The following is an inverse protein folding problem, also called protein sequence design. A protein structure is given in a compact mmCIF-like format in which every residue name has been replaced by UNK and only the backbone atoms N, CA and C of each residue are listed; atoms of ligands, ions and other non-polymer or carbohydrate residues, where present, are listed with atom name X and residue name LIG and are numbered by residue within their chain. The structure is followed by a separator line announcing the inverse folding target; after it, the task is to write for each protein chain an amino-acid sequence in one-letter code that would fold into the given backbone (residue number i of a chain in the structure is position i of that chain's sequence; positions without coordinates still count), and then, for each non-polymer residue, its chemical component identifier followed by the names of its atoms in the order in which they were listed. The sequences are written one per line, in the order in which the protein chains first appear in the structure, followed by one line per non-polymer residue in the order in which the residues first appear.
data_IF_611390971906
#
_entry.id   IF_611390971906
#
_cell.length_a   1.000
_cell.length_b   1.000
_cell.length_c   1.000
_cell.angle_alpha   90.00
_cell.angle_beta   90.00
_cell.angle_gamma   90.00
#
_symmetry.space_group_name_H-M   'P 1'
#
loop_
_entity.id
_entity.type
_entity.pdbx_description
1 polymer ?
#
# COMPACT_ATOMS: atom_id res chain seq x y z
N UNK A 1 -1.90 5.86 9.38
CA UNK A 1 -1.84 4.67 8.96
C UNK A 1 -2.67 5.04 7.46
N UNK A 2 -3.45 5.52 6.98
CA UNK A 2 -3.95 5.10 5.47
C UNK A 2 -3.51 5.96 5.11
N UNK A 3 -2.97 7.19 5.45
CA UNK A 3 -2.16 7.98 4.21
C UNK A 3 -0.92 6.87 4.00
N UNK A 4 -0.43 6.80 4.70
CA UNK A 4 1.08 5.92 4.58
C UNK A 4 0.78 4.47 3.35
N UNK A 5 -0.66 3.95 3.89
CA UNK A 5 -1.04 2.21 3.24
C UNK A 5 -0.93 3.00 1.63
N UNK A 6 -1.59 3.65 1.20
CA UNK A 6 -1.26 4.37 -0.64
C UNK A 6 -0.06 4.27 -1.32
N UNK A 7 1.04 5.03 -0.10
CA UNK A 7 2.33 4.75 -0.95
C UNK A 7 3.00 3.39 -0.61
N UNK A 8 2.75 2.54 0.23
CA UNK A 8 3.24 1.09 0.98
C UNK A 8 2.59 0.40 -0.33
N UNK A 9 1.40 0.29 -0.78
CA UNK A 9 0.71 -0.34 -2.02
C UNK A 9 1.83 -0.40 -3.12
N UNK A 10 1.75 1.19 -3.83
CA UNK A 10 2.60 1.31 -4.61
C UNK A 10 4.29 0.94 -4.64
N UNK A 11 4.88 1.26 -3.57
CA UNK A 11 6.03 0.70 -3.06
C UNK A 11 6.11 -0.84 -3.13
N UNK A 12 5.87 -1.41 -2.65
CA UNK A 12 5.27 -2.65 -2.32
C UNK A 12 5.40 -3.77 -3.98
N UNK A 13 4.69 -2.78 -4.76
CA UNK A 13 4.29 -3.26 -6.47
C UNK A 13 5.60 -3.21 -6.99
N UNK A 14 6.12 -1.75 -7.09
CA UNK A 14 6.98 -1.34 -7.39
C UNK A 14 8.90 -2.65 -7.21
N UNK A 15 8.58 -2.68 -6.08
CA UNK A 15 9.73 -3.51 -5.01
C UNK A 15 9.35 -4.94 -5.67
N UNK A 16 8.58 -5.57 -5.47
CA UNK A 16 7.86 -6.95 -6.46
C UNK A 16 8.08 -6.83 -8.45
N UNK A 17 8.49 -5.62 -8.81
CA UNK A 17 9.08 -5.57 -10.18
C UNK A 17 10.61 -6.01 -9.97
N UNK A 18 11.22 -5.09 -9.43
CA UNK A 18 12.35 -4.64 -8.94
C UNK A 18 13.18 -6.45 -8.76
N UNK A 19 12.46 -7.31 -7.88
CA UNK A 19 12.67 -8.32 -7.43
C UNK A 19 12.69 -9.58 -8.61
N UNK A 20 11.86 -9.53 -9.60
CA UNK A 20 11.81 -9.92 -10.75
C UNK A 20 12.93 -9.43 -11.77
N UNK A 21 13.61 -8.46 -11.51
CA UNK A 21 14.50 -8.28 -12.19
C UNK A 21 14.50 -7.25 -13.37
N UNK A 22 13.02 -6.26 -13.25
CA UNK A 22 12.79 -4.91 -13.93
C UNK A 22 14.09 -4.12 -13.88
N UNK A 23 14.54 -2.86 -14.22
CA UNK A 23 15.32 -2.00 -13.54
C UNK A 23 14.23 -1.20 -12.89
N UNK A 24 15.20 0.08 -12.04
CA UNK A 24 14.06 0.47 -11.26
C UNK A 24 13.51 1.48 -11.91
N UNK A 25 13.48 2.01 -12.65
CA UNK A 25 12.69 2.93 -13.55
C UNK A 25 11.89 2.12 -14.47
N UNK A 26 11.40 1.29 -14.77
CA UNK A 26 10.60 0.50 -15.43
C UNK A 26 9.91 0.06 -15.06
N UNK A 27 10.61 -0.25 -13.24
CA UNK A 27 9.58 -0.89 -12.28
C UNK A 27 8.30 0.01 -11.91
N UNK A 28 8.97 1.43 -11.76
CA UNK A 28 8.05 2.00 -11.37
C UNK A 28 7.46 3.07 -11.78
N UNK A 29 7.71 2.60 -13.06
CA UNK A 29 6.63 2.92 -14.49
C UNK A 29 5.47 1.63 -14.47
N UNK A 30 6.01 0.96 -14.40
CA UNK A 30 4.92 -0.50 -14.65
C UNK A 30 4.02 -1.19 -13.55
N UNK A 31 4.88 -1.07 -12.25
CA UNK A 31 4.17 -1.31 -11.11
C UNK A 31 3.07 -0.22 -11.09
N UNK A 32 3.51 1.17 -10.86
CA UNK A 32 2.41 2.17 -10.40
C UNK A 32 1.17 1.69 -11.85
N UNK A 33 1.33 1.58 -13.28
CA UNK A 33 0.61 1.76 -14.02
C UNK A 33 -0.65 0.50 -13.44
N UNK A 34 0.31 -0.60 -12.88
CA UNK A 34 -0.95 -1.95 -12.81
C UNK A 34 -1.68 -1.07 -11.31
N UNK A 35 -1.31 -0.69 -10.36
CA UNK A 35 -1.97 -0.45 -9.01
C UNK A 35 -2.69 1.47 -8.84
N UNK A 36 -2.36 2.26 -9.95
CA UNK A 36 -2.77 3.60 -9.70
C UNK A 36 -4.65 3.37 -9.47
N UNK A 37 -5.73 2.66 -10.41
CA UNK A 37 -6.92 2.65 -10.15
C UNK A 37 -7.38 2.32 -9.04
N UNK A 38 -6.14 1.50 -9.00
CA UNK A 38 -6.98 0.84 -7.49
C UNK A 38 -7.14 1.79 -6.39
N UNK A 39 -5.95 2.26 -6.28
CA UNK A 39 -5.43 3.63 -4.81
C UNK A 39 -6.40 4.68 -5.25
N UNK A 40 -7.00 5.04 -6.41
CA UNK A 40 -7.88 6.49 -6.46
C UNK A 40 -9.44 5.73 -6.01
N UNK A 41 -9.44 4.36 -6.64
CA UNK A 41 -11.09 3.98 -6.25
C UNK A 41 -11.30 3.40 -4.59
N UNK A 42 -9.88 3.46 -4.21
CA UNK A 42 -9.87 3.28 -2.42
C UNK A 42 -10.22 4.15 -1.69
N UNK A 43 -9.28 5.52 -2.36
CA UNK A 43 -9.60 6.69 -1.86
C UNK A 43 -11.06 7.64 -2.06
N UNK A 44 -11.63 7.20 -2.96
CA UNK A 44 -12.73 7.31 -3.52
C UNK A 44 -13.79 6.85 -2.29
N UNK A 45 -13.89 5.36 -2.17
CA UNK A 45 -14.54 5.02 -0.81
C UNK A 45 -14.31 6.09 -0.19
N UNK A 46 -13.15 6.41 0.75
CA UNK A 46 -13.03 6.91 1.89
C UNK A 46 -13.69 8.40 1.97
N UNK A 47 -13.20 9.01 0.52
CA UNK A 47 -13.85 10.48 0.42
C UNK A 47 -15.80 10.14 0.54
N UNK A 48 -16.00 9.48 -0.16
CA UNK A 48 -17.44 8.80 -0.31
C UNK A 48 -18.22 8.61 1.35
N UNK A 49 -17.62 8.42 2.19
CA UNK A 49 -17.52 7.89 3.85
C UNK A 49 -17.30 9.17 4.52
N UNK A 50 -16.23 9.78 4.50
CA UNK A 50 -16.12 11.21 4.91
C UNK A 50 -16.28 12.42 4.70
N UNK A 51 -17.02 12.79 3.74
CA UNK A 51 -17.36 13.84 2.75
C UNK A 51 -18.69 14.11 3.23
N UNK A 52 -19.52 13.06 3.43
CA UNK A 52 -20.77 13.35 3.96
C UNK A 52 -20.98 13.98 5.62
N UNK A 53 -20.21 13.26 5.95
CA UNK A 53 -20.22 13.90 7.75
C UNK A 53 -19.76 15.64 7.46
N UNK A 54 -19.19 15.84 6.53
CA UNK A 54 -19.50 17.34 6.70
C UNK A 54 -20.55 18.28 6.34
N UNK A 55 -21.51 17.75 5.86
CA UNK A 55 -22.85 18.24 5.60
C UNK A 55 -23.94 18.51 6.79
N UNK A 56 -23.39 17.23 8.24
CA UNK A 56 -23.79 17.32 9.36
C UNK A 56 -24.53 18.65 10.14
N UNK A 57 -25.27 18.75 10.40
CA UNK A 57 -25.92 20.20 11.47
C UNK A 57 -25.68 20.00 12.89
N UNK A 58 -25.92 21.08 13.37
CA UNK A 58 -26.27 20.76 14.93
C UNK A 58 -24.87 20.94 15.93
N UNK A 59 -24.48 21.24 17.04
CA UNK A 59 -23.61 20.98 17.79
C UNK A 59 -22.74 20.03 17.20
N UNK A 60 -23.16 18.99 17.44
CA UNK A 60 -22.03 17.93 16.66
C UNK A 60 -21.87 17.70 15.82
N UNK A 61 -22.52 18.87 14.83
CA UNK A 61 -22.20 18.80 13.30
C UNK A 61 -20.65 19.57 12.83
N UNK A 62 -20.02 20.42 14.29
CA UNK A 62 -19.44 20.85 14.23
C UNK A 62 -17.87 20.54 14.37
N UNK A 63 -17.77 19.51 15.26
CA UNK A 63 -16.53 19.06 15.56
C UNK A 63 -16.50 17.80 14.34
N UNK A 64 -17.53 17.10 13.16
CA UNK A 64 -17.59 16.12 12.76
C UNK A 64 -16.77 16.86 11.20
N UNK A 65 -17.60 17.89 11.11
CA UNK A 65 -17.71 18.69 9.80
C UNK A 65 -15.67 19.28 9.92
N UNK A 66 -14.99 19.61 10.49
CA UNK A 66 -13.32 19.63 10.74
C UNK A 66 -12.75 18.39 10.72
N UNK A 67 -13.75 17.53 11.34
CA UNK A 67 -12.63 16.03 11.09
C UNK A 67 -12.86 15.73 9.81
N UNK A 68 -14.39 15.50 9.23
CA UNK A 68 -14.37 15.27 7.92
C UNK A 68 -13.52 15.72 6.98
N UNK A 69 -13.52 17.38 6.83
CA UNK A 69 -12.73 18.10 5.78
C UNK A 69 -11.17 17.75 6.31
N UNK A 70 -10.58 17.54 7.27
CA UNK A 70 -9.35 16.97 7.34
C UNK A 70 -9.33 15.54 6.97
N UNK A 71 -9.86 14.59 7.14
CA UNK A 71 -9.66 13.28 6.34
C UNK A 71 -9.87 13.27 5.10
N UNK A 72 -11.11 13.98 4.81
CA UNK A 72 -10.60 14.19 2.70
C UNK A 72 -9.65 14.60 2.37
N UNK A 73 -9.27 16.35 2.78
CA UNK A 73 -8.03 16.79 2.62
C UNK A 73 -6.93 15.50 2.12
N UNK A 74 -6.50 14.95 2.86
CA UNK A 74 -5.06 14.68 3.36
C UNK A 74 -5.36 13.36 2.89
N UNK A 75 -6.39 12.61 3.02
CA UNK A 75 -6.31 11.23 1.98
C UNK A 75 -6.24 12.05 0.37
N UNK A 76 -6.84 12.44 0.06
CA UNK A 76 -6.58 13.22 -1.26
C UNK A 76 -5.75 13.78 -1.85
N UNK A 77 -4.90 14.39 -0.93
CA UNK A 77 -3.66 14.58 -1.36
C UNK A 77 -2.15 13.40 -1.11
N UNK A 78 -2.68 12.66 0.13
CA UNK A 78 -2.01 11.53 0.30
C UNK A 78 -2.04 10.99 -1.23
N UNK A 79 -3.06 10.48 -1.52
CA UNK A 79 -3.10 9.52 -2.69
C UNK A 79 -2.20 10.29 -4.13
N UNK A 80 -2.25 11.64 -4.10
CA UNK A 80 -1.76 12.16 -5.46
C UNK A 80 0.00 12.28 -5.04
N UNK A 81 0.45 12.50 -4.08
CA UNK A 81 2.03 12.03 -3.21
C UNK A 81 1.76 10.46 -3.63
N UNK A 82 1.30 9.99 -3.28
CA UNK A 82 1.50 7.92 -3.80
C UNK A 82 1.73 7.55 -5.32
N UNK A 83 0.52 8.54 -5.98
CA UNK A 83 1.21 8.24 -7.85
C UNK A 83 1.81 8.90 -8.26
N UNK A 84 2.06 9.94 -7.70
CA UNK A 84 2.92 10.70 -8.25
C UNK A 84 4.78 11.07 -7.65
N UNK A 85 5.14 10.83 -6.47
CA UNK A 85 6.14 11.24 -5.71
C UNK A 85 6.67 9.99 -5.46
N UNK A 86 6.21 9.19 -4.46
CA UNK A 86 6.29 7.96 -4.45
C UNK A 86 7.39 6.80 -5.79
N UNK A 87 6.44 6.58 -6.66
CA UNK A 87 7.37 6.56 -8.30
C UNK A 87 8.48 7.24 -8.26
N UNK A 88 8.58 8.37 -8.31
CA UNK A 88 9.24 9.15 -8.58
C UNK A 88 10.63 8.90 -7.45
N UNK A 89 10.46 9.08 -6.30
CA UNK A 89 11.45 8.55 -5.71
C UNK A 89 11.97 7.61 -5.33
N UNK A 90 11.08 6.14 -5.69
CA UNK A 90 11.88 4.84 -5.73
C UNK A 90 12.75 4.31 -6.91
N UNK A 91 12.02 5.01 -8.29
CA UNK A 91 12.61 4.90 -9.25
C UNK A 91 14.71 5.81 -8.78
N UNK A 92 14.83 6.88 -7.82
CA UNK A 92 16.30 6.93 -7.65
C UNK A 92 16.13 6.65 -6.28
N UNK A 93 15.95 6.04 -5.43
CA UNK A 93 16.12 5.66 -4.41
C UNK A 93 16.75 4.41 -3.81
N UNK A 94 16.01 3.99 -4.86
CA UNK A 94 15.44 2.38 -5.16
C UNK A 94 17.05 1.51 -6.11
N UNK A 95 16.96 2.53 -6.92
CA UNK A 95 18.13 2.47 -8.07
C UNK A 95 19.22 2.41 -7.60
N UNK A 96 19.91 3.69 -6.50
CA UNK A 96 20.94 3.57 -5.36
C UNK A 96 21.13 2.73 -4.99
N UNK A 97 19.87 1.30 -4.47
CA UNK A 97 20.53 0.41 -4.05
C UNK A 97 20.70 -0.79 -5.07
N UNK A 98 21.39 -1.04 -6.07
CA UNK A 98 21.32 -2.00 -6.90
C UNK A 98 22.10 -2.76 -6.18
N UNK A 99 21.08 -4.20 -5.72
CA UNK A 99 21.46 -5.40 -5.37
C UNK A 99 22.64 -5.64 -4.78
N UNK A 100 22.30 -5.34 -3.22
CA UNK A 100 23.87 -5.89 -2.83
C UNK A 100 22.78 -6.72 -2.18
N UNK A 101 22.69 -8.42 -2.38
CA UNK A 101 22.56 -9.57 -1.97
C UNK A 101 22.97 -9.45 -0.67
N UNK A 102 22.07 -9.60 0.67
CA UNK A 102 22.26 -8.56 2.33
C UNK A 102 23.95 -8.91 2.26
N UNK A 103 24.29 -7.62 3.01
CA UNK A 103 25.39 -7.77 3.74
C UNK A 103 25.07 -8.31 4.63
N UNK A 104 26.25 -9.50 4.83
CA UNK A 104 26.12 -10.96 5.82
C UNK A 104 26.34 -10.93 7.13
N UNK A 105 25.90 -9.28 7.49
CA UNK A 105 26.45 -9.25 8.80
C UNK A 105 25.41 -8.39 9.81
N UNK A 106 23.31 -7.98 9.20
CA UNK A 106 22.58 -7.67 10.33
C UNK A 106 21.39 -9.18 9.92
N UNK A 107 21.54 -10.10 10.88
CA UNK A 107 20.85 -10.95 10.48
C UNK A 107 19.05 -11.34 11.28
N UNK A 108 18.62 -10.38 10.35
CA UNK A 108 16.85 -10.59 10.20
C UNK A 108 16.36 -11.90 8.81
N UNK A 109 16.86 -12.42 8.25
CA UNK A 109 16.87 -13.14 7.05
C UNK A 109 16.88 -14.53 7.37
N UNK A 110 17.72 -14.75 8.40
CA UNK A 110 17.68 -15.67 9.10
C UNK A 110 16.38 -16.40 9.98
N UNK A 111 16.00 -15.31 10.61
CA UNK A 111 14.87 -15.85 11.29
C UNK A 111 13.38 -15.18 11.21
N UNK A 112 13.93 -14.06 10.57
CA UNK A 112 11.79 -13.73 10.06
C UNK A 112 11.92 -14.13 9.03
N UNK A 113 12.41 -14.19 7.88
CA UNK A 113 12.08 -14.97 6.67
C UNK A 113 11.52 -16.38 6.54
N UNK A 114 12.10 -17.23 7.47
CA UNK A 114 11.47 -18.54 7.84
C UNK A 114 10.15 -18.93 8.70
N UNK A 115 10.37 -17.62 9.40
CA UNK A 115 8.95 -17.32 10.18
C UNK A 115 7.66 -16.96 9.45
N UNK A 116 7.85 -16.13 8.53
CA UNK A 116 6.89 -15.11 7.51
C UNK A 116 6.79 -16.56 6.40
N UNK A 117 7.55 -17.19 6.16
CA UNK A 117 7.06 -18.40 5.14
C UNK A 117 6.53 -19.25 5.91
N UNK A 118 6.82 -20.07 6.93
CA UNK A 118 5.68 -20.72 7.78
C UNK A 118 4.26 -20.38 8.50
N UNK A 119 4.20 -19.01 8.34
CA UNK A 119 2.89 -18.26 8.48
C UNK A 119 2.01 -18.30 7.27
N UNK A 120 2.89 -18.23 5.89
CA UNK A 120 2.23 -17.91 4.65
C UNK A 120 2.02 -19.43 4.03
N UNK A 121 2.13 -20.29 4.32
CA UNK A 121 2.26 -21.67 3.92
C UNK A 121 1.10 -22.60 4.85
N UNK A 122 0.95 -21.85 6.68
CA UNK A 122 -0.51 -22.25 7.44
C UNK A 122 -1.43 -21.44 6.60
N UNK A 123 -1.07 -20.37 6.07
CA UNK A 123 -2.30 -19.38 5.97
C UNK A 123 -2.94 -20.18 4.37
N UNK A 124 -1.81 -20.18 3.87
CA UNK A 124 -2.34 -21.12 2.29
C UNK A 124 -2.79 -22.22 2.24
N UNK A 125 -2.76 -23.25 3.42
CA UNK A 125 -3.62 -24.48 3.59
C UNK A 125 -4.54 -24.51 4.60
N UNK A 126 -4.45 -23.83 5.10
CA UNK A 126 -5.98 -23.24 5.71
C UNK A 126 -6.82 -22.54 4.99
N UNK A 127 -6.26 -22.08 3.91
CA UNK A 127 -7.58 -21.01 2.68
C UNK A 127 -7.77 -22.03 1.76
N UNK A 128 -6.55 -23.13 1.55
CA UNK A 128 -7.02 -24.38 0.81
C UNK A 128 -8.13 -25.49 1.45
N UNK A 129 -7.93 -25.18 2.73
CA UNK A 129 -8.96 -26.17 3.47
C UNK A 129 -10.37 -25.82 3.09
N UNK A 130 -10.24 -24.43 3.53
CA UNK A 130 -11.93 -23.64 3.74
C UNK A 130 -12.52 -23.78 2.45
N UNK A 131 -11.27 -23.58 0.73
CA UNK A 131 -12.27 -23.74 -0.07
C UNK A 131 -12.57 -25.04 -0.93
N UNK A 132 -12.07 -26.00 -0.45
CA UNK A 132 -12.33 -27.49 -0.54
C UNK A 132 -13.50 -27.51 0.13
N UNK A 133 -13.71 -27.28 1.75
CA UNK A 133 -14.76 -27.32 2.10
C UNK A 133 -15.50 -26.40 2.39
N UNK A 134 -16.70 -25.84 0.96
CA UNK A 134 -17.14 -24.83 0.74
C UNK A 134 -18.75 -25.25 1.09
N UNK A 135 -19.37 -25.02 2.14
CA UNK A 135 -20.49 -26.25 2.44
C UNK A 135 -21.79 -25.07 1.79
N UNK A 136 -21.38 -24.53 0.89
CA UNK A 136 -22.40 -24.49 -0.51
C UNK A 136 -21.27 -24.84 -1.85
#
# INVERSE_FOLDING_TARGET
GMVVDDAIVVLENISKHIERGSSPREAAIYATNEVWLSVIITTLVVVAVFFPLTLVGGLTGVIFKQLGWIVTITVVISTLAAITLTPMLASKLLAANKVKKASKWYSYDRTIEPMLGRADSFYEKSLRWSLKHKTV
#
